data_IF_724266281503
#
_entry.id   IF_724266281503
#
_cell.length_a   1.000
_cell.length_b   1.000
_cell.length_c   1.000
_cell.angle_alpha   90.00
_cell.angle_beta   90.00
_cell.angle_gamma   90.00
#
_symmetry.space_group_name_H-M   'P 1'
#
loop_
_entity.id
_entity.type
_entity.pdbx_description
1 polymer ?
#
# COMPACT_ATOMS: atom_id res chain seq x y z
N UNK A 1 84.75 13.51 -11.81
CA UNK A 1 83.76 12.91 -10.44
C UNK A 1 82.48 14.19 -10.38
N UNK A 2 81.32 13.69 -11.40
CA UNK A 2 80.11 14.89 -11.01
C UNK A 2 79.23 14.09 -10.60
N UNK A 3 78.62 15.36 -9.67
CA UNK A 3 77.42 14.67 -8.94
C UNK A 3 76.09 14.35 -9.40
N UNK A 4 75.43 13.43 -8.60
CA UNK A 4 73.73 13.34 -9.03
C UNK A 4 72.75 14.62 -8.98
N UNK A 5 72.06 14.66 -9.50
CA UNK A 5 70.71 15.73 -9.80
C UNK A 5 69.39 14.27 -9.69
N UNK A 6 68.87 14.88 -8.74
CA UNK A 6 67.47 13.85 -8.56
C UNK A 6 66.76 14.39 -9.13
N UNK A 7 65.57 13.53 -10.40
CA UNK A 7 64.54 14.27 -10.56
C UNK A 7 62.92 13.54 -9.85
N UNK A 8 62.17 14.20 -8.98
CA UNK A 8 61.41 13.80 -8.47
C UNK A 8 60.25 13.70 -9.30
N UNK A 9 59.59 12.63 -9.23
CA UNK A 9 58.24 12.34 -10.09
C UNK A 9 57.23 12.65 -9.07
N UNK A 10 56.49 13.65 -9.54
CA UNK A 10 54.96 14.39 -9.16
C UNK A 10 53.74 13.12 -9.96
N UNK A 11 53.51 12.37 -9.23
CA UNK A 11 52.40 11.40 -9.47
C UNK A 11 50.94 12.08 -9.32
N UNK A 12 50.44 12.76 -10.65
CA UNK A 12 49.04 13.57 -10.29
C UNK A 12 47.94 12.29 -10.44
N UNK A 13 47.36 12.51 -8.70
CA UNK A 13 46.18 11.36 -8.82
C UNK A 13 44.92 12.27 -9.44
N UNK A 14 44.59 11.72 -10.46
CA UNK A 14 43.19 11.94 -10.81
C UNK A 14 42.26 11.63 -10.39
N UNK A 15 41.41 12.61 -9.45
CA UNK A 15 39.91 12.10 -8.64
C UNK A 15 39.04 11.79 -9.41
N UNK A 16 38.34 10.60 -9.69
CA UNK A 16 37.48 10.37 -10.31
C UNK A 16 36.41 10.54 -9.53
N UNK A 17 35.45 11.90 -9.52
CA UNK A 17 34.35 12.06 -8.67
C UNK A 17 33.25 11.09 -9.12
N UNK A 18 32.89 10.20 -8.75
CA UNK A 18 32.00 9.01 -8.89
C UNK A 18 30.67 9.60 -8.64
N UNK A 19 29.68 9.94 -9.89
CA UNK A 19 28.16 10.36 -9.70
C UNK A 19 28.18 8.85 -9.10
N UNK A 20 27.21 8.93 -8.29
CA UNK A 20 26.60 8.23 -7.46
C UNK A 20 25.04 8.45 -7.69
N UNK A 21 24.39 7.43 -8.71
CA UNK A 21 22.87 7.88 -8.81
C UNK A 21 22.05 7.82 -8.17
N UNK A 22 21.47 8.95 -7.64
CA UNK A 22 20.33 9.10 -6.31
C UNK A 22 19.28 8.15 -6.83
N UNK A 23 19.61 7.07 -6.08
CA UNK A 23 18.06 6.24 -6.33
C UNK A 23 16.33 6.62 -6.30
N UNK A 24 15.85 7.39 -7.28
CA UNK A 24 15.10 7.85 -7.64
C UNK A 24 13.94 7.07 -6.85
N UNK A 25 13.54 7.34 -5.64
CA UNK A 25 12.60 6.44 -5.03
C UNK A 25 10.90 6.15 -6.00
N UNK A 26 10.69 5.91 -6.40
CA UNK A 26 9.43 5.80 -7.17
C UNK A 26 8.23 6.09 -6.42
N UNK A 27 7.77 6.95 -6.96
CA UNK A 27 6.83 7.51 -6.22
C UNK A 27 5.30 7.01 -6.24
N UNK A 28 4.70 6.81 -5.04
CA UNK A 28 3.59 5.66 -4.76
C UNK A 28 2.75 5.96 -5.60
N UNK A 29 1.79 5.13 -5.37
CA UNK A 29 0.49 4.72 -6.31
C UNK A 29 -0.27 4.97 -5.28
N UNK A 30 -1.22 6.28 -4.67
CA UNK A 30 -2.77 6.35 -4.10
C UNK A 30 -3.90 5.76 -4.84
N UNK A 31 -4.41 4.84 -4.23
CA UNK A 31 -5.73 4.67 -4.77
C UNK A 31 -6.58 5.46 -3.48
N UNK A 32 -7.41 6.11 -4.30
CA UNK A 32 -8.27 7.08 -2.81
C UNK A 32 -9.80 6.50 -3.25
N UNK A 33 -10.56 5.50 -2.49
CA UNK A 33 -11.71 4.60 -2.69
C UNK A 33 -12.73 5.26 -1.96
N UNK A 34 -13.99 6.04 -2.92
CA UNK A 34 -15.14 6.08 -2.38
C UNK A 34 -16.32 4.78 -2.55
N UNK A 35 -16.85 4.62 -1.68
CA UNK A 35 -18.10 3.53 -1.54
C UNK A 35 -19.29 4.62 -1.48
N UNK A 36 -19.87 3.99 -2.46
CA UNK A 36 -21.34 5.12 -2.78
C UNK A 36 -22.69 4.11 -2.70
N UNK A 37 -21.93 2.48 -2.85
CA UNK A 37 -23.30 1.42 -3.12
C UNK A 37 -22.82 0.57 -1.59
N UNK A 38 -23.77 0.47 -0.55
CA UNK A 38 -23.97 -0.36 1.06
C UNK A 38 -25.03 -1.38 0.51
N UNK A 39 -24.55 -2.42 1.17
CA UNK A 39 -25.88 -3.17 1.33
C UNK A 39 -26.70 -2.14 3.00
N UNK A 40 -27.85 -2.91 3.27
CA UNK A 40 -28.23 -1.92 4.55
C UNK A 40 -27.47 -3.24 5.52
N UNK A 41 -26.82 -2.53 6.75
CA UNK A 41 -26.79 -3.23 8.39
C UNK A 41 -25.19 -3.67 7.64
N UNK A 42 -24.03 -2.33 7.52
CA UNK A 42 -22.45 -2.79 7.11
C UNK A 42 -22.03 -1.84 7.50
N UNK A 43 -21.92 -1.77 8.92
CA UNK A 43 -20.70 -0.93 9.56
C UNK A 43 -19.70 -1.41 9.46
N UNK A 44 -19.27 -3.01 9.01
CA UNK A 44 -17.55 -3.52 8.43
C UNK A 44 -17.19 -2.94 7.07
N UNK A 45 -18.02 -1.77 6.04
CA UNK A 45 -17.32 -1.62 4.99
C UNK A 45 -17.45 -0.02 5.08
N UNK A 46 -16.36 0.61 5.42
CA UNK A 46 -15.75 1.89 5.25
C UNK A 46 -16.20 2.50 3.75
N UNK A 47 -16.82 4.01 3.91
CA UNK A 47 -16.86 4.76 3.33
C UNK A 47 -16.01 4.93 2.41
N UNK A 48 -14.49 5.16 2.76
CA UNK A 48 -13.62 5.65 2.26
C UNK A 48 -12.23 4.67 2.43
N UNK A 49 -11.87 4.14 1.34
CA UNK A 49 -10.68 3.24 1.50
C UNK A 49 -8.87 3.91 0.82
N UNK A 50 -8.55 4.15 1.58
CA UNK A 50 -7.21 4.51 1.01
C UNK A 50 -6.01 3.32 0.83
N UNK A 51 -5.53 3.21 -0.37
CA UNK A 51 -4.70 2.31 -0.40
C UNK A 51 -3.38 2.38 -1.35
N UNK A 52 -2.40 2.49 -0.83
CA UNK A 52 -0.81 2.69 -1.40
C UNK A 52 0.15 2.10 -1.73
N UNK A 53 0.38 1.71 -2.84
CA UNK A 53 1.27 0.80 -3.50
C UNK A 53 3.00 1.32 -4.01
N UNK A 54 3.72 0.72 -3.61
CA UNK A 54 5.10 1.58 -3.62
C UNK A 54 6.07 0.05 -4.14
N UNK A 55 7.02 0.69 -5.05
CA UNK A 55 7.67 -0.64 -5.71
C UNK A 55 9.06 -0.63 -4.69
N UNK A 56 9.31 -2.28 -4.50
CA UNK A 56 9.83 -2.72 -3.64
C UNK A 56 9.29 -2.72 -2.01
N UNK A 57 8.28 -2.02 -1.17
CA UNK A 57 7.45 -2.04 -0.62
C UNK A 57 5.84 -2.78 -0.29
N UNK A 58 5.57 -3.65 0.88
CA UNK A 58 4.08 -3.78 1.25
C UNK A 58 3.55 -2.57 0.54
N UNK A 59 2.45 -2.89 0.30
CA UNK A 59 1.46 -2.07 -0.24
C UNK A 59 0.66 -1.90 1.38
N UNK A 60 -0.23 -1.02 1.55
CA UNK A 60 -0.47 -0.27 2.78
C UNK A 60 -1.79 0.55 2.84
N UNK A 61 -3.14 -0.04 3.45
CA UNK A 61 -4.32 -0.14 3.46
C UNK A 61 -4.62 0.67 4.75
N UNK A 62 -5.62 1.63 4.87
CA UNK A 62 -6.13 2.43 5.34
C UNK A 62 -7.17 2.76 5.35
N UNK A 63 -8.35 2.53 6.15
CA UNK A 63 -10.08 2.90 6.34
C UNK A 63 -10.31 3.04 7.59
N UNK A 64 -11.72 3.34 7.87
CA UNK A 64 -12.35 3.79 9.08
C UNK A 64 -12.69 2.74 9.91
N UNK A 65 -12.57 1.65 9.59
CA UNK A 65 -12.58 0.30 10.24
C UNK A 65 -11.49 -0.39 10.86
N UNK A 66 -10.48 -0.17 10.09
CA UNK A 66 -9.34 -0.03 10.11
C UNK A 66 -8.21 0.80 11.47
N UNK A 67 -8.52 2.31 11.00
CA UNK A 67 -8.49 2.94 12.02
C UNK A 67 -9.01 2.55 13.66
N UNK A 68 -10.43 2.65 13.58
CA UNK A 68 -10.89 2.14 14.57
C UNK A 68 -10.49 0.85 15.68
N UNK A 69 -10.11 0.29 15.42
CA UNK A 69 -9.32 -1.15 15.10
C UNK A 69 -8.10 -1.13 15.80
N UNK A 70 -6.84 -0.64 15.04
CA UNK A 70 -5.49 -0.23 15.03
C UNK A 70 -4.91 0.75 14.86
N UNK A 71 -5.72 1.89 15.26
CA UNK A 71 -5.15 3.12 15.19
C UNK A 71 -3.96 3.39 14.05
N UNK A 72 -4.43 2.70 13.36
CA UNK A 72 -2.79 2.69 11.95
C UNK A 72 -3.18 2.26 10.73
N UNK A 73 -2.60 2.77 9.97
CA UNK A 73 -2.63 1.80 8.75
C UNK A 73 -1.84 0.68 8.62
N UNK A 74 -2.75 -0.37 7.76
CA UNK A 74 -2.22 -1.93 8.10
C UNK A 74 -0.92 -2.20 6.28
N UNK A 75 -0.29 -3.48 6.42
CA UNK A 75 0.05 -3.63 5.41
C UNK A 75 -0.94 -4.54 5.07
N UNK A 76 -0.82 -4.82 3.84
CA UNK A 76 -1.67 -5.82 2.59
C UNK A 76 -0.75 -7.56 2.98
N UNK A 77 -1.87 -8.25 3.53
CA UNK A 77 -1.66 -9.86 3.30
C UNK A 77 -0.82 -10.33 1.51
N UNK A 78 -1.91 -10.02 0.90
CA UNK A 78 -1.82 -10.30 -0.88
C UNK A 78 -2.07 -8.84 -1.64
N UNK A 79 -1.28 -8.48 -2.78
CA UNK A 79 -1.62 -7.66 -3.41
C UNK A 79 -1.23 -8.61 -5.26
N UNK A 80 -2.55 -8.83 -5.71
CA UNK A 80 -2.71 -8.81 -7.50
C UNK A 80 -2.57 -8.37 -8.30
N UNK A 81 -1.25 -7.56 -9.06
CA UNK A 81 -1.38 -6.09 -9.61
C UNK A 81 -1.27 -6.59 -11.32
N UNK A 82 -2.30 -6.77 -12.00
CA UNK A 82 -2.08 -6.65 -13.41
C UNK A 82 -2.12 -5.42 -14.21
N UNK A 83 -2.77 -5.53 -15.32
CA UNK A 83 -2.13 -4.46 -16.41
C UNK A 83 -3.57 -4.10 -16.00
N UNK A 84 -4.79 -4.13 -16.15
CA UNK A 84 -6.15 -3.74 -16.14
C UNK A 84 -7.36 -3.47 -14.94
N UNK A 85 -6.55 -4.71 -13.53
CA UNK A 85 -7.23 -5.04 -12.89
C UNK A 85 -6.12 -4.83 -11.29
N UNK A 86 -6.53 -4.45 -10.15
CA UNK A 86 -5.52 -4.26 -9.25
C UNK A 86 -6.80 -5.15 -8.03
N UNK A 87 -6.32 -6.35 -7.62
CA UNK A 87 -6.90 -7.24 -6.22
C UNK A 87 -6.29 -7.15 -4.84
N UNK A 88 -6.54 -6.94 -3.85
CA UNK A 88 -5.96 -6.31 -2.78
C UNK A 88 -6.43 -7.00 -1.47
N UNK A 89 -6.01 -7.87 -0.22
CA UNK A 89 -6.54 -8.58 0.61
C UNK A 89 -6.11 -7.62 2.12
N UNK A 90 -6.72 -7.92 2.99
CA UNK A 90 -6.10 -7.92 4.29
C UNK A 90 -7.17 -8.25 5.35
N UNK A 91 -6.21 -8.88 6.06
CA UNK A 91 -7.24 -9.29 6.99
C UNK A 91 -7.00 -8.33 8.31
N UNK A 92 -8.13 -8.60 9.54
CA UNK A 92 -8.24 -8.07 10.82
C UNK A 92 -8.48 -9.02 11.57
N UNK A 93 -8.22 -8.87 12.96
CA UNK A 93 -7.68 -9.99 14.04
C UNK A 93 -8.29 -9.36 14.88
N UNK A 94 -8.81 -10.16 16.12
CA UNK A 94 -8.99 -9.67 17.03
C UNK A 94 -10.02 -8.18 17.30
N UNK A 95 -10.94 -8.18 16.25
CA UNK A 95 -11.92 -6.97 16.46
C UNK A 95 -13.32 -7.49 17.29
N UNK A 96 -13.16 -6.93 18.40
CA UNK A 96 -14.31 -6.34 19.23
C UNK A 96 -15.73 -5.36 18.10
N UNK A 97 -16.99 -6.37 18.43
CA UNK A 97 -17.86 -5.06 17.82
C UNK A 97 -18.60 -4.56 18.71
N UNK A 98 -19.24 -3.42 18.91
CA UNK A 98 -20.27 -2.62 19.56
C UNK A 98 -21.10 -3.50 20.58
N UNK A 99 -21.29 -4.97 20.09
CA UNK A 99 -22.23 -5.87 21.09
C UNK A 99 -21.07 -7.16 21.74
N UNK A 100 -19.91 -6.39 21.87
CA UNK A 100 -18.45 -7.15 22.67
C UNK A 100 -18.69 -8.34 22.13
N UNK A 101 -18.75 -8.60 20.56
CA UNK A 101 -18.75 -9.64 20.36
C UNK A 101 -17.52 -9.43 19.52
N UNK A 102 -16.48 -11.01 19.65
CA UNK A 102 -14.60 -11.32 18.99
C UNK A 102 -15.43 -11.56 17.88
N UNK A 103 -14.79 -10.65 16.67
CA UNK A 103 -14.31 -11.02 15.49
C UNK A 103 -12.78 -11.76 15.26
N UNK A 104 -12.60 -12.92 15.28
CA UNK A 104 -10.89 -13.33 15.79
C UNK A 104 -10.50 -13.21 14.27
N UNK A 105 -11.33 -13.34 13.16
CA UNK A 105 -10.90 -13.22 12.02
C UNK A 105 -12.14 -12.24 11.37
N UNK A 106 -11.33 -11.00 10.02
CA UNK A 106 -12.57 -11.10 9.09
C UNK A 106 -11.51 -10.42 8.25
N UNK A 107 -11.42 -11.15 6.59
CA UNK A 107 -10.96 -11.19 5.43
C UNK A 107 -11.79 -9.88 4.62
N UNK A 108 -10.78 -9.05 4.20
CA UNK A 108 -11.05 -8.13 3.35
C UNK A 108 -10.71 -8.50 1.82
N UNK A 109 -11.45 -8.02 0.94
CA UNK A 109 -10.86 -8.01 -1.05
C UNK A 109 -11.60 -7.00 -1.68
N UNK A 110 -10.77 -6.29 -1.73
CA UNK A 110 -11.05 -5.03 -2.87
C UNK A 110 -10.47 -5.69 -4.31
N UNK A 111 -11.07 -5.24 -5.16
CA UNK A 111 -11.04 -5.18 -6.28
C UNK A 111 -11.05 -3.55 -6.94
N UNK A 112 -9.95 -3.07 -7.59
CA UNK A 112 -9.65 -2.34 -8.54
C UNK A 112 -9.95 -2.26 -9.83
N UNK A 113 -10.60 -1.56 -11.16
CA UNK A 113 -10.50 -1.84 -12.53
C UNK A 113 -9.70 -0.56 -12.60
N UNK A 114 -8.58 -0.40 -13.07
CA UNK A 114 -7.54 0.49 -13.69
C UNK A 114 -7.80 1.63 -14.59
N UNK A 115 -8.49 1.11 -15.38
CA UNK A 115 -8.97 2.07 -16.68
C UNK A 115 -10.17 2.84 -16.60
N UNK A 116 -11.63 2.62 -15.44
CA UNK A 116 -12.18 2.45 -15.11
C UNK A 116 -12.81 3.32 -13.34
N UNK A 117 -11.71 2.86 -12.60
CA UNK A 117 -11.44 3.22 -11.01
C UNK A 117 -12.94 2.50 -10.30
N UNK A 118 -13.42 1.98 -11.27
CA UNK A 118 -14.43 1.00 -10.41
C UNK A 118 -13.91 0.35 -9.16
N UNK A 119 -14.64 0.34 -8.22
CA UNK A 119 -14.13 -0.47 -7.09
C UNK A 119 -15.21 -1.32 -6.68
N UNK A 120 -14.93 -2.53 -5.92
CA UNK A 120 -15.51 -3.32 -5.00
C UNK A 120 -14.62 -3.53 -3.87
N UNK A 121 -15.66 -3.55 -2.81
CA UNK A 121 -15.29 -4.29 -1.06
C UNK A 121 -15.94 -4.94 -0.93
N UNK A 122 -15.49 -6.27 -0.39
CA UNK A 122 -15.95 -7.88 0.11
C UNK A 122 -15.51 -7.27 1.72
N UNK A 123 -16.10 -8.24 2.22
CA UNK A 123 -15.43 -8.35 3.75
C UNK A 123 -16.40 -9.55 4.09
N UNK A 124 -15.58 -10.56 4.98
CA UNK A 124 -16.23 -11.95 5.31
C UNK A 124 -15.89 -12.07 6.96
N UNK A 125 -16.25 -12.38 8.12
CA UNK A 125 -15.73 -12.76 9.23
C UNK A 125 -15.38 -14.68 9.14
N UNK A 126 -14.41 -14.94 9.16
CA UNK A 126 -14.86 -16.07 9.56
C UNK A 126 -15.27 -17.05 10.51
N UNK A 127 -16.11 -18.39 10.07
CA UNK A 127 -16.68 -19.10 10.72
C UNK A 127 -18.24 -18.53 10.92
N UNK A 128 -18.60 -17.37 9.90
CA UNK A 128 -20.32 -17.05 10.14
C UNK A 128 -20.50 -16.64 8.57
N UNK A 129 -22.01 -16.72 8.06
CA UNK A 129 -22.11 -16.78 6.71
C UNK A 129 -22.60 -15.44 6.37
N UNK A 130 -22.52 -14.94 6.93
CA UNK A 130 -22.41 -12.93 6.74
C UNK A 130 -21.80 -12.78 5.78
N UNK A 131 -21.62 -11.87 4.39
CA UNK A 131 -20.93 -11.08 3.70
C UNK A 131 -21.46 -9.93 3.54
N UNK A 132 -20.55 -8.89 3.81
CA UNK A 132 -20.59 -7.56 3.05
C UNK A 132 -19.95 -7.20 2.40
N UNK A 133 -19.85 -5.94 2.10
CA UNK A 133 -20.10 -5.30 0.40
C UNK A 133 -20.37 -4.15 0.17
N UNK A 134 -19.09 -3.59 -0.59
CA UNK A 134 -19.57 -1.99 -1.26
C UNK A 134 -19.03 -2.18 -2.23
N UNK A 135 -19.80 -0.83 -3.13
CA UNK A 135 -19.13 -0.39 -4.37
C UNK A 135 -18.68 0.95 -4.58
N UNK A 136 -18.24 1.47 -5.48
CA UNK A 136 -17.86 2.56 -5.72
C UNK A 136 -16.63 3.10 -6.82
N UNK A 137 -16.00 3.91 -6.58
CA UNK A 137 -14.98 4.40 -7.19
C UNK A 137 -13.73 4.84 -7.36
N UNK A 138 -12.60 4.58 -7.46
CA UNK A 138 -11.30 5.19 -7.22
C UNK A 138 -10.58 5.98 -7.84
N UNK A 139 -10.11 7.20 -7.19
CA UNK A 139 -9.03 7.98 -8.03
C UNK A 139 -7.74 7.94 -7.64
N UNK A 140 -7.22 7.91 -8.70
CA UNK A 140 -5.48 7.60 -8.51
C UNK A 140 -4.94 8.71 -8.00
N UNK A 141 -3.97 8.38 -7.14
CA UNK A 141 -2.72 10.29 -6.83
C UNK A 141 -1.78 9.84 -6.86
N UNK A 142 -0.39 10.69 -7.00
CA UNK A 142 0.80 10.29 -6.69
C UNK A 142 0.81 10.07 -4.95
N UNK A 143 1.52 9.23 -4.39
CA UNK A 143 1.69 9.52 -3.54
C UNK A 143 3.26 9.98 -3.41
N UNK A 144 2.88 10.99 -2.55
CA UNK A 144 4.18 11.87 -1.98
C UNK A 144 5.09 11.07 -0.93
#
# INVERSE_FOLDING_TARGET
>A
MNRSATVCALLAVVGVVGVVPAASRAAGTLYDCTITQKREGVDWISEKVGIVIRQGQPAVISDSVILHFYGKPIETTQVRNRANKLDVRWTLRGARDDANQTVNHMDYNARINKQTGAFSLYAKPDGYPNRFSGKGNCVTKTAK
#
